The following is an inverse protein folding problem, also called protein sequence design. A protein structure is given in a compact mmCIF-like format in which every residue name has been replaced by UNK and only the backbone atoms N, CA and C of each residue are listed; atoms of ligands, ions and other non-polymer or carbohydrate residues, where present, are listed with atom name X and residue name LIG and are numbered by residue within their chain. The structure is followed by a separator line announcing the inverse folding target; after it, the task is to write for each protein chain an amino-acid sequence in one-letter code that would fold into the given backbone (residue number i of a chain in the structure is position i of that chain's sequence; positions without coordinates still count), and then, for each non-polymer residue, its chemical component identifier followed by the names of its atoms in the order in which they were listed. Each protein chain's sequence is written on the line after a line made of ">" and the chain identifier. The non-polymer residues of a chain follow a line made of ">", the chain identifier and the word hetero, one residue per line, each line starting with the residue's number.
data_IF_147890142876
#
_entry.id   IF_147890142876
#
_cell.length_a   1.000
_cell.length_b   1.000
_cell.length_c   1.000
_cell.angle_alpha   90.00
_cell.angle_beta   90.00
_cell.angle_gamma   90.00
#
_symmetry.space_group_name_H-M   'P 1'
#
loop_
_entity.id
_entity.type
_entity.pdbx_description
1 polymer ?
#
# COMPACT_ATOMS: atom_id res chain seq x y z
N UNK A 1 -13.04 9.31 -36.42
CA UNK A 1 -13.22 9.27 -35.42
C UNK A 1 -11.62 8.42 -35.00
N UNK A 2 -10.66 8.83 -34.34
CA UNK A 2 -9.88 8.12 -33.38
C UNK A 2 -10.19 6.35 -32.19
N UNK A 3 -9.69 5.72 -33.07
CA UNK A 3 -9.64 4.96 -32.07
C UNK A 3 -9.14 4.78 -30.69
N UNK A 4 -9.67 5.36 -29.74
CA UNK A 4 -9.11 5.06 -27.87
C UNK A 4 -8.78 3.90 -28.23
N UNK A 5 -7.40 3.41 -28.42
CA UNK A 5 -6.75 2.19 -27.56
C UNK A 5 -6.53 2.05 -26.44
N UNK A 6 -7.25 1.86 -25.56
CA UNK A 6 -7.32 1.42 -23.90
C UNK A 6 -6.06 1.05 -23.85
N UNK A 7 -4.76 1.83 -22.89
CA UNK A 7 -3.68 1.31 -22.30
C UNK A 7 -4.58 -0.03 -21.76
N UNK A 8 -4.94 -1.32 -21.94
CA UNK A 8 -4.83 -2.40 -21.05
C UNK A 8 -3.66 -2.51 -20.07
N UNK A 9 -3.84 -1.60 -18.93
CA UNK A 9 -2.80 -1.89 -17.69
C UNK A 9 -2.35 -3.19 -17.53
N UNK A 10 -1.26 -3.79 -18.16
CA UNK A 10 -1.19 -4.99 -17.93
C UNK A 10 -1.25 -5.25 -16.59
N UNK A 11 -2.21 -5.61 -15.46
CA UNK A 11 -1.81 -6.37 -14.06
C UNK A 11 -0.69 -7.48 -13.88
N UNK A 12 0.32 -7.20 -13.41
CA UNK A 12 1.39 -7.56 -12.77
C UNK A 12 1.06 -8.66 -12.00
N UNK A 13 0.03 -9.77 -12.73
CA UNK A 13 -0.18 -10.97 -11.98
C UNK A 13 0.88 -12.37 -11.52
N UNK A 14 1.86 -12.05 -12.28
CA UNK A 14 3.10 -12.63 -12.12
C UNK A 14 3.96 -12.42 -10.61
N UNK A 15 3.79 -11.09 -10.59
CA UNK A 15 4.78 -10.41 -9.19
C UNK A 15 4.07 -10.18 -8.35
N UNK A 16 2.65 -9.84 -8.12
CA UNK A 16 1.73 -9.07 -7.27
C UNK A 16 1.43 -9.85 -6.20
N UNK A 17 2.08 -10.43 -5.00
CA UNK A 17 1.41 -11.52 -3.73
C UNK A 17 0.37 -11.26 -3.52
N UNK A 18 -0.31 -10.34 -3.84
CA UNK A 18 -1.99 -10.21 -3.39
C UNK A 18 -2.51 -10.71 -4.59
N UNK A 19 -2.27 -10.91 -6.12
CA UNK A 19 -2.89 -10.91 -6.97
C UNK A 19 -2.72 -12.66 -7.58
N UNK A 20 -1.66 -13.13 -6.81
CA UNK A 20 -1.51 -14.75 -7.66
C UNK A 20 -0.81 -15.63 -6.46
N UNK A 21 -1.49 -16.39 -6.11
CA UNK A 21 -0.98 -17.82 -5.13
C UNK A 21 0.30 -18.20 -5.27
N UNK A 22 0.81 -17.85 -6.42
CA UNK A 22 2.01 -18.38 -6.59
C UNK A 22 2.97 -17.48 -6.01
N UNK A 23 2.86 -16.26 -7.08
CA UNK A 23 3.72 -15.24 -6.51
C UNK A 23 3.32 -14.88 -4.72
N UNK A 24 2.20 -15.23 -3.88
CA UNK A 24 2.88 -15.08 -2.65
C UNK A 24 3.58 -15.58 -1.85
N UNK A 25 3.99 -16.74 -2.25
CA UNK A 25 5.32 -17.80 -1.80
C UNK A 25 6.35 -17.14 -1.99
N UNK A 26 6.19 -16.59 -3.09
CA UNK A 26 8.05 -16.15 -3.52
C UNK A 26 8.41 -14.40 -3.45
N UNK A 27 7.11 -13.19 -3.54
CA UNK A 27 7.41 -11.96 -3.60
C UNK A 27 6.85 -11.53 -2.51
N UNK A 28 7.49 -10.54 -1.78
CA UNK A 28 6.99 -9.53 -1.00
C UNK A 28 6.84 -8.03 -1.08
N UNK A 29 5.46 -7.89 -0.04
CA UNK A 29 4.97 -6.69 -0.49
C UNK A 29 5.14 -5.82 0.95
N UNK A 30 5.71 -4.43 0.34
CA UNK A 30 5.74 -3.48 1.76
C UNK A 30 4.40 -2.64 1.90
N UNK A 31 3.88 -2.46 3.48
CA UNK A 31 3.05 -1.45 3.47
C UNK A 31 3.51 -0.20 4.23
N UNK A 32 2.79 0.80 4.04
CA UNK A 32 3.48 2.70 4.05
C UNK A 32 2.36 3.13 4.83
N UNK A 33 2.57 3.24 6.30
CA UNK A 33 1.62 3.75 6.77
C UNK A 33 1.60 5.40 7.43
N UNK A 34 1.17 5.71 6.02
CA UNK A 34 1.04 7.34 5.83
C UNK A 34 -0.41 7.59 5.63
N UNK A 35 -1.58 7.31 6.04
CA UNK A 35 -3.10 7.42 5.90
C UNK A 35 -3.55 7.11 7.36
N UNK A 36 -3.61 8.55 8.26
CA UNK A 36 -4.09 7.81 9.47
C UNK A 36 -5.43 8.46 9.62
N UNK A 37 -6.67 9.19 8.67
CA UNK A 37 -7.68 9.20 8.56
C UNK A 37 -8.41 8.67 7.62
N UNK A 38 -10.15 8.41 8.15
CA UNK A 38 -10.74 7.77 7.30
C UNK A 38 -11.78 8.42 7.34
N UNK A 39 -12.80 8.48 5.96
CA UNK A 39 -13.97 9.08 5.72
C UNK A 39 -15.32 8.34 6.01
N UNK A 40 -14.87 6.93 6.42
CA UNK A 40 -16.49 5.89 6.86
C UNK A 40 -15.85 5.30 8.23
N UNK A 41 -17.17 4.83 9.04
CA UNK A 41 -16.67 3.97 10.10
C UNK A 41 -17.28 2.79 9.89
N UNK A 42 -16.69 1.52 9.35
CA UNK A 42 -17.28 0.07 9.64
C UNK A 42 -17.45 -0.05 10.84
N UNK A 43 -19.02 -1.01 10.99
CA UNK A 43 -19.32 -1.72 12.11
C UNK A 43 -18.45 -2.34 13.20
N UNK A 44 -17.18 -2.54 12.30
CA UNK A 44 -16.26 -3.84 12.84
C UNK A 44 -14.90 -2.91 12.79
N UNK A 45 -15.04 -1.73 12.32
CA UNK A 45 -13.76 -0.78 12.72
C UNK A 45 -13.06 -0.66 14.27
N UNK A 46 -12.14 -0.57 14.38
CA UNK A 46 -11.51 0.20 16.26
C UNK A 46 -10.56 1.43 15.53
N UNK A 47 -10.91 2.31 15.82
CA UNK A 47 -9.72 3.76 15.27
C UNK A 47 -8.33 3.32 16.06
N UNK A 48 -8.48 2.46 17.18
CA UNK A 48 -6.81 2.24 17.61
C UNK A 48 -6.16 1.56 17.07
N UNK A 49 -6.69 0.85 16.32
CA UNK A 49 -5.58 -0.36 15.03
C UNK A 49 -5.76 0.48 13.62
N UNK A 50 -4.53 -0.39 13.20
CA UNK A 50 -4.96 -0.24 11.44
C UNK A 50 -5.86 -0.92 10.97
N UNK A 51 -5.99 -0.25 9.81
CA UNK A 51 -7.16 -1.10 8.95
C UNK A 51 -7.39 -1.96 8.76
N UNK A 52 -8.48 -3.24 9.55
CA UNK A 52 -8.68 -4.14 9.11
C UNK A 52 -8.74 -5.10 8.21
N UNK A 53 -9.62 -3.87 7.18
CA UNK A 53 -9.71 -4.42 5.65
C UNK A 53 -8.44 -5.00 4.84
N UNK A 54 -6.99 -4.20 4.92
CA UNK A 54 -5.90 -4.45 4.18
C UNK A 54 -4.66 -4.90 5.58
N UNK A 55 -5.22 -4.99 7.08
CA UNK A 55 -4.25 -5.27 8.10
C UNK A 55 -4.29 -6.11 9.12
N UNK A 56 -3.73 -6.89 9.34
CA UNK A 56 -4.33 -8.28 10.70
C UNK A 56 -4.54 -8.02 12.00
N UNK A 57 -5.65 -7.84 12.41
CA UNK A 57 -6.61 -7.45 13.52
C UNK A 57 -5.35 -7.36 14.62
N UNK A 58 -5.66 -6.69 15.76
CA UNK A 58 -4.81 -6.18 16.28
C UNK A 58 -3.15 -5.48 16.46
N UNK A 59 -2.89 -5.56 15.35
CA UNK A 59 -1.90 -4.42 15.05
C UNK A 59 -2.13 -2.53 15.00
N UNK A 60 -1.43 -1.55 15.43
CA UNK A 60 -1.04 -0.46 15.54
C UNK A 60 0.14 -0.68 14.47
N UNK A 61 0.54 0.34 13.61
CA UNK A 61 1.40 1.02 13.03
C UNK A 61 1.35 2.30 13.25
N UNK A 62 2.58 2.57 13.43
CA UNK A 62 3.05 3.89 13.74
C UNK A 62 2.79 4.50 12.46
N UNK A 63 2.59 5.89 12.51
CA UNK A 63 2.42 6.50 10.94
C UNK A 63 3.44 6.95 10.40
N UNK A 64 3.85 7.33 9.83
CA UNK A 64 4.95 8.03 9.16
C UNK A 64 4.73 9.39 7.73
N UNK A 65 5.94 10.17 8.12
CA UNK A 65 5.90 10.89 6.81
C UNK A 65 5.86 10.18 5.31
N UNK A 66 5.62 11.32 4.49
CA UNK A 66 6.18 10.16 3.31
C UNK A 66 7.24 10.25 2.64
N UNK A 67 7.86 11.46 3.79
CA UNK A 67 9.64 10.86 3.22
C UNK A 67 10.20 9.73 4.22
N UNK A 68 10.00 9.64 4.99
CA UNK A 68 10.31 8.48 5.81
C UNK A 68 9.99 6.88 5.43
N UNK A 69 8.50 7.26 4.34
CA UNK A 69 7.95 6.36 3.86
C UNK A 69 8.98 6.09 2.32
N UNK A 70 9.53 6.76 1.54
CA UNK A 70 10.64 6.63 1.17
C UNK A 70 11.75 5.91 1.42
N UNK A 71 12.55 6.21 2.69
CA UNK A 71 13.54 5.54 3.38
C UNK A 71 13.07 4.35 3.80
N UNK A 72 11.51 4.14 4.02
CA UNK A 72 11.60 2.22 4.44
C UNK A 72 11.26 1.78 3.40
N UNK A 73 10.73 2.34 2.42
CA UNK A 73 11.20 1.55 0.88
C UNK A 73 12.68 1.03 0.53
N UNK A 74 13.47 2.46 0.33
CA UNK A 74 14.69 1.84 0.21
C UNK A 74 15.60 0.80 1.52
N UNK A 75 15.29 0.88 2.54
CA UNK A 75 15.68 -0.02 3.77
C UNK A 75 14.98 -1.21 2.78
N UNK A 76 14.23 -1.49 2.86
CA UNK A 76 13.06 -2.93 2.49
C UNK A 76 13.64 -3.54 1.33
N UNK A 77 13.83 -2.44 -0.23
CA UNK A 77 14.19 -3.24 -1.45
C UNK A 77 16.01 -3.49 -0.35
N UNK A 78 16.90 -3.16 -0.01
CA UNK A 78 18.31 -3.51 0.64
C UNK A 78 17.80 -5.01 1.36
N UNK A 79 16.97 -5.07 2.35
CA UNK A 79 17.14 -5.71 2.73
C UNK A 79 16.03 -7.28 2.20
N UNK A 80 15.22 -6.93 1.44
CA UNK A 80 14.32 -8.10 0.87
C UNK A 80 14.12 -8.14 -0.99
N UNK A 81 14.91 -8.89 -1.46
CA UNK A 81 15.80 -8.96 -2.60
C UNK A 81 14.63 -9.40 -3.76
N UNK A 82 13.20 -10.15 -3.00
CA UNK A 82 12.24 -10.35 -3.75
C UNK A 82 11.17 -8.77 -3.19
N UNK A 83 10.94 -8.41 -2.58
CA UNK A 83 9.68 -6.99 -2.39
C UNK A 83 9.80 -6.38 -4.28
N UNK A 84 8.57 -7.37 -4.43
CA UNK A 84 8.02 -6.88 -5.79
C UNK A 84 7.21 -5.66 -5.50
N UNK A 85 6.23 -5.35 -4.36
CA UNK A 85 5.57 -4.43 -4.44
C UNK A 85 5.24 -3.45 -3.23
N UNK A 86 4.86 -2.06 -3.00
CA UNK A 86 5.20 -1.36 -2.36
C UNK A 86 3.52 -0.36 -2.22
N UNK A 87 2.80 -0.67 -1.08
CA UNK A 87 1.72 -0.39 -0.64
C UNK A 87 0.94 0.99 0.74
N UNK A 88 0.06 1.28 0.43
CA UNK A 88 -0.63 2.50 1.00
C UNK A 88 -2.06 1.54 1.35
N UNK A 89 -1.34 1.28 3.18
CA UNK A 89 -2.63 0.01 3.36
C UNK A 89 -3.05 0.94 4.80
N UNK A 90 -3.50 1.81 5.22
CA UNK A 90 -4.04 2.85 6.21
C UNK A 90 -3.08 3.55 7.38
N UNK A 91 -3.12 3.95 8.52
CA UNK A 91 -4.11 3.19 9.65
C UNK A 91 -5.50 3.28 9.33
N UNK A 92 -6.07 4.51 8.18
CA UNK A 92 -7.39 5.02 7.70
C UNK A 92 -7.43 4.38 6.58
N UNK A 93 -7.76 5.61 5.92
CA UNK A 93 -8.38 5.40 4.16
C UNK A 93 -7.37 5.69 3.11
N UNK A 94 -6.73 5.24 2.33
CA UNK A 94 -5.69 6.07 1.49
C UNK A 94 -6.40 7.46 0.64
N UNK A 95 -7.38 6.96 0.29
CA UNK A 95 -8.01 8.22 -0.32
C UNK A 95 -8.48 9.30 1.02
N UNK A 96 -8.88 9.31 2.09
CA UNK A 96 -9.20 10.30 2.84
C UNK A 96 -7.53 10.91 3.31
N UNK A 97 -6.60 10.55 2.64
CA UNK A 97 -5.52 11.28 3.10
C UNK A 97 -4.50 11.81 1.45
N UNK A 98 -5.23 12.22 0.80
CA UNK A 98 -4.53 12.43 -0.41
C UNK A 98 -3.62 13.31 -0.53
N UNK A 99 -2.92 14.15 0.29
CA UNK A 99 -1.94 14.58 0.12
C UNK A 99 -0.62 13.60 0.30
N UNK A 100 -0.69 12.95 1.26
CA UNK A 100 0.22 12.03 2.07
C UNK A 100 0.18 11.05 0.73
N UNK A 101 -0.71 10.54 0.56
CA UNK A 101 -1.01 9.17 -0.10
C UNK A 101 -0.21 9.59 -1.28
N UNK A 102 -0.72 10.60 -2.11
CA UNK A 102 -0.01 11.16 -3.64
C UNK A 102 1.07 11.23 -3.58
N UNK A 103 1.85 12.08 -2.45
CA UNK A 103 3.07 12.34 -2.36
C UNK A 103 3.84 11.45 -1.89
N UNK A 104 3.54 10.38 -1.34
CA UNK A 104 4.21 9.26 -0.88
C UNK A 104 4.29 8.60 -2.30
N UNK A 105 2.99 8.23 -3.27
CA UNK A 105 3.33 7.31 -3.99
C UNK A 105 4.50 8.16 -5.60
N UNK A 106 4.41 9.42 -5.27
CA UNK A 106 5.24 10.62 -6.27
C UNK A 106 6.70 9.96 -6.17
N UNK A 107 6.96 10.05 -4.58
CA UNK A 107 8.33 9.92 -4.12
C UNK A 107 9.01 8.13 -4.27
N UNK A 108 8.06 7.29 -4.35
CA UNK A 108 8.67 6.00 -4.52
C UNK A 108 8.64 5.70 -5.78
N UNK A 109 7.90 5.81 -6.79
CA UNK A 109 8.00 5.70 -8.25
C UNK A 109 9.61 5.74 -8.66
#
# INVERSE_FOLDING_TARGET
>A
MKEISNPVYKYDEETHPCFSATASNYCARVHLPVAPRCNILCNYCNRSYDCINESRPGVASRIISPAEALSKVKESVSQFPNLSTAAISGPGDSLANPVNTFETLRLIR
#
